data_IF_339053019339
#
_entry.id   IF_339053019339
#
_cell.length_a   1.000
_cell.length_b   1.000
_cell.length_c   1.000
_cell.angle_alpha   90.00
_cell.angle_beta   90.00
_cell.angle_gamma   90.00
#
_symmetry.space_group_name_H-M   'P 1'
#
loop_
_entity.id
_entity.type
_entity.pdbx_description
1 polymer ?
#
# COMPACT_ATOMS: atom_id res chain seq x y z
N UNK A 1 -2.40 -4.05 5.17
CA UNK A 1 -1.31 -3.85 4.73
C UNK A 1 -1.25 -3.11 3.35
N UNK A 2 -0.32 -2.76 2.44
CA UNK A 2 -0.58 -2.19 1.16
C UNK A 2 -0.41 -4.02 -0.03
N UNK A 3 1.08 -4.42 0.49
CA UNK A 3 1.16 -5.66 -0.06
C UNK A 3 1.44 -6.79 0.98
N UNK A 4 1.06 -7.92 0.96
CA UNK A 4 1.44 -8.91 1.69
C UNK A 4 2.88 -9.66 1.04
N UNK A 5 3.00 -9.93 -0.18
CA UNK A 5 4.46 -10.48 -0.37
C UNK A 5 5.34 -9.54 -0.36
N UNK A 6 5.54 -8.31 -0.27
CA UNK A 6 6.55 -7.40 0.28
C UNK A 6 6.06 -7.37 1.95
N UNK A 7 5.26 -7.32 2.00
CA UNK A 7 5.25 -7.33 3.84
C UNK A 7 5.70 -8.33 4.97
N UNK A 8 5.37 -9.80 3.83
CA UNK A 8 6.16 -11.11 4.54
C UNK A 8 7.65 -11.59 3.41
N UNK A 9 8.23 -10.49 3.11
CA UNK A 9 9.49 -10.88 2.42
C UNK A 9 10.30 -10.95 3.82
N UNK A 10 11.91 -11.63 3.34
CA UNK A 10 12.15 -12.10 4.61
C UNK A 10 13.18 -10.55 5.88
N UNK A 11 12.73 -11.53 6.72
CA UNK A 11 13.55 -10.42 7.43
C UNK A 11 12.80 -9.29 8.08
N UNK A 12 11.64 -9.11 7.70
CA UNK A 12 10.99 -8.31 7.75
C UNK A 12 9.62 -8.91 9.35
N UNK A 13 8.97 -7.70 9.59
CA UNK A 13 8.56 -7.91 11.42
C UNK A 13 7.56 -9.17 11.06
N UNK A 14 6.51 -9.01 10.14
CA UNK A 14 5.47 -10.03 9.83
C UNK A 14 6.41 -11.11 9.25
N UNK A 15 6.84 -11.29 8.61
CA UNK A 15 7.64 -12.58 8.00
C UNK A 15 8.48 -13.26 9.78
N UNK A 16 8.81 -12.38 10.70
CA UNK A 16 9.15 -12.94 11.41
C UNK A 16 8.04 -13.66 12.49
N UNK A 17 6.83 -12.80 12.23
CA UNK A 17 5.76 -13.53 12.92
C UNK A 17 4.69 -14.46 12.55
N UNK A 18 4.78 -14.56 11.14
CA UNK A 18 4.85 -16.05 10.40
C UNK A 18 5.21 -17.21 10.47
N UNK A 19 6.82 -17.47 10.36
CA UNK A 19 7.92 -18.01 11.21
C UNK A 19 7.87 -18.60 12.40
N UNK A 20 7.38 -17.83 13.25
CA UNK A 20 7.20 -17.74 15.11
C UNK A 20 5.47 -18.84 15.17
N UNK A 21 4.99 -18.15 13.58
CA UNK A 21 3.24 -19.28 13.74
C UNK A 21 2.20 -18.25 15.06
N UNK A 22 2.93 -17.03 15.02
CA UNK A 22 1.85 -16.07 15.88
C UNK A 22 1.26 -15.10 14.49
N UNK A 23 1.52 -15.17 13.83
CA UNK A 23 0.53 -14.47 12.08
C UNK A 23 0.55 -15.39 10.86
N UNK A 24 -0.39 -14.90 9.92
CA UNK A 24 -0.62 -16.37 9.25
C UNK A 24 -1.43 -15.38 7.61
N UNK A 25 -1.18 -15.48 6.68
CA UNK A 25 -2.30 -14.66 5.41
C UNK A 25 -3.55 -14.63 5.47
N UNK A 26 -4.27 -16.03 6.48
CA UNK A 26 -5.49 -15.77 6.94
C UNK A 26 -5.62 -15.14 8.06
N UNK A 27 -5.09 -14.83 8.90
CA UNK A 27 -5.45 -14.29 9.73
C UNK A 27 -5.04 -12.59 9.50
N UNK A 28 -4.78 -12.04 8.15
CA UNK A 28 -4.51 -11.01 7.33
C UNK A 28 -5.94 -10.56 7.30
N UNK A 29 -6.79 -9.33 7.91
CA UNK A 29 -8.04 -8.34 7.21
C UNK A 29 -7.78 -8.28 6.27
N UNK A 30 -7.03 -7.35 5.91
CA UNK A 30 -6.89 -6.98 4.43
C UNK A 30 -6.00 -6.30 3.69
N UNK A 31 -5.34 -7.02 2.34
CA UNK A 31 -4.73 -5.36 2.10
C UNK A 31 -5.55 -4.28 1.42
N UNK A 32 -4.68 -3.00 1.90
CA UNK A 32 -5.38 -1.66 1.04
C UNK A 32 -6.32 -1.42 -0.05
N UNK A 33 -5.78 -2.08 -0.82
CA UNK A 33 -6.98 -2.29 -2.30
C UNK A 33 -7.63 -2.73 -2.52
N UNK A 34 -8.25 -3.55 -1.44
CA UNK A 34 -9.32 -4.90 -1.17
C UNK A 34 -10.45 -3.52 -0.33
N UNK A 35 -9.88 -2.92 0.34
CA UNK A 35 -10.54 -2.16 1.10
C UNK A 35 -11.18 -1.05 0.10
N UNK A 36 -10.46 -0.24 -0.65
CA UNK A 36 -10.51 0.68 -1.88
C UNK A 36 -11.44 0.56 -2.85
N UNK A 37 -11.68 -0.88 -3.43
CA UNK A 37 -12.37 -1.56 -4.19
C UNK A 37 -13.68 -1.94 -3.30
N UNK A 38 -13.94 -1.55 -1.99
CA UNK A 38 -14.89 -2.52 -1.11
C UNK A 38 -15.02 -4.10 -1.64
N UNK A 39 -14.24 -5.02 -1.75
CA UNK A 39 -14.01 -6.15 -1.67
C UNK A 39 -14.09 -6.66 -0.25
N UNK A 40 -13.81 -5.76 0.82
CA UNK A 40 -13.48 -6.12 2.08
C UNK A 40 -14.06 -4.71 2.97
N UNK A 41 -14.64 -4.76 4.15
CA UNK A 41 -15.22 -3.68 4.92
C UNK A 41 -13.47 -3.27 5.35
N UNK A 42 -13.97 -1.63 5.26
CA UNK A 42 -13.31 -0.82 6.51
C UNK A 42 -12.91 -1.48 8.21
N UNK A 43 -13.00 -0.24 8.77
CA UNK A 43 -14.01 -0.19 9.97
C UNK A 43 -14.97 -0.19 9.95
N UNK A 44 -15.57 -1.09 11.20
CA UNK A 44 -16.85 -1.85 11.25
C UNK A 44 -17.75 -1.33 12.30
N UNK A 45 -16.90 -1.51 13.37
CA UNK A 45 -17.01 -0.66 15.16
C UNK A 45 -16.48 0.54 15.59
N UNK A 46 -16.58 1.34 16.47
CA UNK A 46 -15.66 2.70 16.96
C UNK A 46 -15.02 2.14 17.90
N UNK A 47 -14.61 0.54 18.65
CA UNK A 47 -14.19 -0.19 19.71
C UNK A 47 -12.52 -0.72 19.06
N UNK A 48 -12.85 -0.93 17.82
CA UNK A 48 -11.68 -1.56 16.82
C UNK A 48 -10.21 -1.35 17.26
N UNK A 49 -9.14 -1.41 17.21
CA UNK A 49 -7.41 -0.82 17.56
C UNK A 49 -7.67 -1.76 15.52
N UNK A 50 -7.23 -0.66 14.64
CA UNK A 50 -7.09 -1.41 13.40
C UNK A 50 -5.34 -1.12 13.32
N UNK A 51 -4.52 -1.65 13.03
CA UNK A 51 -3.02 -1.99 12.55
C UNK A 51 -2.80 -1.33 11.27
N UNK A 52 -2.20 -0.13 10.16
CA UNK A 52 -1.70 -0.38 8.84
C UNK A 52 -0.98 -1.02 9.09
N UNK A 53 0.12 -1.48 8.53
CA UNK A 53 1.44 -1.80 8.07
C UNK A 53 1.91 -1.46 6.68
N UNK A 54 2.10 -0.55 5.96
CA UNK A 54 2.98 -0.07 4.69
C UNK A 54 3.93 -0.60 4.70
N UNK A 55 4.24 -1.42 3.82
CA UNK A 55 5.97 -0.81 2.92
C UNK A 55 6.06 0.07 2.17
N UNK A 56 5.27 0.83 1.48
CA UNK A 56 5.61 1.42 0.73
C UNK A 56 5.93 0.64 -0.37
N UNK A 57 4.82 1.33 -1.87
CA UNK A 57 4.52 0.53 -3.16
C UNK A 57 5.24 1.40 -4.52
N UNK A 58 5.78 1.02 -5.41
CA UNK A 58 6.79 1.90 -6.49
C UNK A 58 4.89 2.25 -7.16
N UNK A 59 4.12 1.67 -7.46
CA UNK A 59 2.94 2.11 -8.31
C UNK A 59 2.27 3.52 -7.64
N UNK A 60 2.38 3.68 -6.49
CA UNK A 60 1.76 4.97 -5.60
C UNK A 60 2.56 5.60 -6.06
N UNK A 61 4.11 6.13 -6.13
CA UNK A 61 5.04 7.13 -6.86
C UNK A 61 4.49 7.06 -8.05
N UNK A 62 4.68 6.30 -8.55
CA UNK A 62 4.53 6.64 -10.32
C UNK A 62 3.01 6.96 -11.00
N UNK A 63 2.07 6.37 -10.11
CA UNK A 63 0.63 7.01 -10.62
C UNK A 63 0.74 8.73 -9.92
N UNK A 64 1.59 8.83 -8.20
CA UNK A 64 1.09 10.33 -8.48
C UNK A 64 1.66 11.29 -9.47
N UNK A 65 3.23 10.51 -9.70
CA UNK A 65 4.11 11.56 -10.38
C UNK A 65 3.66 11.74 -12.07
N UNK A 66 2.94 10.47 -12.76
CA UNK A 66 1.85 10.67 -13.96
C UNK A 66 1.06 11.72 -13.63
N UNK A 67 0.09 11.70 -12.76
CA UNK A 67 -0.69 12.99 -12.34
C UNK A 67 -0.47 14.10 -12.07
N UNK A 68 0.94 14.29 -11.43
CA UNK A 68 1.58 15.50 -11.30
C UNK A 68 2.31 15.93 -12.74
N UNK A 69 2.85 14.93 -13.46
CA UNK A 69 3.29 15.56 -14.69
C UNK A 69 2.59 16.25 -15.36
N UNK A 70 1.25 15.34 -15.90
CA UNK A 70 -0.05 15.43 -16.70
C UNK A 70 -0.53 17.05 -16.68
N UNK A 71 -0.69 17.29 -15.18
CA UNK A 71 -1.20 18.40 -14.80
C UNK A 71 -0.03 19.50 -14.88
N UNK A 72 0.79 19.48 -14.84
CA UNK A 72 2.28 20.25 -14.93
C UNK A 72 2.00 20.76 -16.32
N UNK A 73 2.07 19.68 -16.90
CA UNK A 73 2.06 19.66 -18.92
C UNK A 73 0.61 20.59 -19.08
N UNK A 74 -0.61 20.74 -18.63
CA UNK A 74 -1.65 21.38 -19.01
C UNK A 74 -1.51 22.77 -18.10
N UNK A 75 -0.60 22.82 -17.26
CA UNK A 75 -0.85 24.26 -16.88
C UNK A 75 0.36 24.90 -17.46
N UNK A 76 1.39 24.52 -18.70
CA UNK A 76 2.70 24.91 -19.06
C UNK A 76 3.68 25.25 -17.66
N UNK A 77 3.74 24.47 -17.09
CA UNK A 77 4.76 24.36 -15.84
C UNK A 77 6.06 22.96 -16.15
N UNK A 78 6.95 23.40 -15.75
CA UNK A 78 8.09 22.78 -16.34
C UNK A 78 9.39 22.98 -17.13
N UNK A 79 10.44 22.46 -17.00
CA UNK A 79 11.05 22.63 -18.27
C UNK A 79 11.29 21.41 -19.25
N UNK A 80 11.62 21.94 -20.07
CA UNK A 80 11.73 20.75 -21.43
C UNK A 80 13.28 20.33 -21.70
N UNK A 81 13.99 19.38 -21.12
CA UNK A 81 15.30 19.09 -21.64
C UNK A 81 15.67 18.13 -22.37
N UNK A 82 16.56 17.97 -23.37
CA UNK A 82 17.01 16.86 -24.67
C UNK A 82 17.20 15.61 -23.70
N UNK A 83 17.14 14.74 -24.50
CA UNK A 83 17.89 13.56 -24.40
C UNK A 83 19.26 13.07 -24.84
#
# INVERSE_FOLDING_TARGET
MDDWDQSNREKKIINQLVLEGQFSREQLHAELGEILIGSKPGREHEDEIIVLNPMGMAIEDISSAAEMYSRAVEQGKGTRLCL
#
